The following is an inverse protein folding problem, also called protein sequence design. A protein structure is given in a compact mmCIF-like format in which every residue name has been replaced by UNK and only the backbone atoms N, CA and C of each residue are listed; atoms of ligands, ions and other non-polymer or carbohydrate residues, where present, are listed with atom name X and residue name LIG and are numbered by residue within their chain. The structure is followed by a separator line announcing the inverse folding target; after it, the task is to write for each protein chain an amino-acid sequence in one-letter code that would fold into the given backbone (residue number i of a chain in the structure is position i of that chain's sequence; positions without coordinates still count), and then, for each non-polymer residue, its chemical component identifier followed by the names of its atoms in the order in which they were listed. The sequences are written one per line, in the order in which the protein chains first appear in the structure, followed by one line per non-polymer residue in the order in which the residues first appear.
data_IF_872641951838
#
_entry.id   IF_872641951838
#
_cell.length_a   1.000
_cell.length_b   1.000
_cell.length_c   1.000
_cell.angle_alpha   90.00
_cell.angle_beta   90.00
_cell.angle_gamma   90.00
#
_symmetry.space_group_name_H-M   'P 1'
#
loop_
_entity.id
_entity.type
_entity.pdbx_description
1 polymer ?
#
# COMPACT_ATOMS: atom_id res chain seq x y z
N UNK A 1 -46.72 -45.76 -17.63
CA UNK A 1 -45.57 -46.23 -17.92
C UNK A 1 -44.14 -45.54 -16.96
N UNK A 2 -43.81 -45.88 -15.72
CA UNK A 2 -43.62 -46.74 -15.21
C UNK A 2 -42.25 -47.50 -16.11
N UNK A 3 -40.81 -47.89 -15.83
CA UNK A 3 -40.67 -48.22 -14.57
C UNK A 3 -38.89 -48.00 -15.00
N UNK A 4 -37.84 -47.68 -13.55
CA UNK A 4 -37.44 -48.66 -12.45
C UNK A 4 -36.18 -49.38 -13.55
N UNK A 5 -34.81 -49.55 -13.35
CA UNK A 5 -34.63 -50.25 -11.85
C UNK A 5 -32.32 -49.84 -11.86
N UNK A 6 -32.08 -49.61 -10.41
CA UNK A 6 -31.11 -50.11 -9.88
C UNK A 6 -29.83 -49.70 -10.03
N UNK A 7 -28.46 -49.13 -8.92
CA UNK A 7 -27.85 -49.75 -7.86
C UNK A 7 -27.41 -51.06 -8.21
N UNK A 8 -25.76 -50.75 -7.36
CA UNK A 8 -24.86 -51.30 -6.71
C UNK A 8 -24.11 -50.39 -5.79
N UNK A 9 -23.95 -50.28 -5.12
CA UNK A 9 -23.36 -51.20 -3.14
C UNK A 9 -21.62 -51.43 -3.91
N UNK A 10 -20.94 -51.12 -3.06
CA UNK A 10 -20.48 -51.94 -1.59
C UNK A 10 -19.45 -51.09 -0.77
N UNK A 11 -19.76 -51.01 0.70
CA UNK A 11 -18.51 -50.92 1.74
C UNK A 11 -17.17 -50.76 1.60
N UNK A 12 -16.28 -50.31 2.76
CA UNK A 12 -16.83 -49.76 4.12
C UNK A 12 -15.05 -49.10 4.59
N UNK A 13 -14.63 -48.34 5.91
CA UNK A 13 -15.38 -49.12 7.60
C UNK A 13 -14.96 -48.11 8.30
N UNK A 14 -15.76 -48.03 8.86
CA UNK A 14 -15.52 -47.82 11.15
C UNK A 14 -13.64 -47.53 10.92
N UNK A 15 -13.41 -46.65 12.14
CA UNK A 15 -13.37 -46.54 13.35
C UNK A 15 -13.10 -45.31 13.52
N UNK A 16 -13.75 -44.09 14.58
CA UNK A 16 -14.40 -43.79 16.07
C UNK A 16 -13.57 -44.34 17.20
N UNK A 17 -12.85 -43.03 17.57
CA UNK A 17 -13.75 -43.02 19.59
C UNK A 17 -13.10 -41.16 19.63
N UNK A 18 -14.06 -40.17 19.71
CA UNK A 18 -14.41 -40.00 21.28
C UNK A 18 -13.42 -39.81 22.35
N UNK A 19 -13.35 -39.25 23.36
CA UNK A 19 -14.32 -38.47 24.38
C UNK A 19 -13.82 -36.96 25.21
N UNK A 20 -15.04 -36.29 25.58
CA UNK A 20 -14.69 -35.39 26.59
C UNK A 20 -13.93 -35.10 27.62
N UNK A 21 -14.22 -33.75 28.38
CA UNK A 21 -14.87 -32.25 28.26
C UNK A 21 -14.45 -32.17 30.11
N UNK A 22 -14.75 -30.69 30.17
CA UNK A 22 -14.82 -29.73 31.41
C UNK A 22 -13.99 -30.05 32.92
N UNK A 23 -13.46 -29.06 33.60
CA UNK A 23 -14.74 -27.94 34.21
C UNK A 23 -14.11 -27.42 35.47
N UNK A 24 -13.84 -26.17 35.14
CA UNK A 24 -13.84 -25.36 36.71
C UNK A 24 -13.89 -25.64 38.13
N UNK A 25 -13.00 -25.91 38.98
CA UNK A 25 -13.01 -25.14 39.98
C UNK A 25 -11.76 -25.58 41.30
N UNK A 26 -11.43 -24.64 42.21
CA UNK A 26 -11.58 -23.35 43.03
C UNK A 26 -11.18 -23.22 43.96
N UNK A 27 -11.57 -21.74 44.96
CA UNK A 27 -10.85 -21.63 46.10
C UNK A 27 -9.35 -22.21 47.08
N UNK A 28 -9.10 -20.67 47.64
CA UNK A 28 -8.53 -20.14 48.63
C UNK A 28 -8.58 -21.34 50.04
N UNK A 29 -7.25 -21.42 50.43
CA UNK A 29 -7.45 -21.43 52.35
C UNK A 29 -5.90 -21.19 52.90
N UNK A 30 -6.28 -20.46 53.83
CA UNK A 30 -5.02 -19.80 55.05
C UNK A 30 -4.16 -21.20 55.59
N UNK A 31 -3.10 -20.22 56.24
CA UNK A 31 -2.19 -21.08 57.03
C UNK A 31 -0.98 -20.19 57.54
N UNK A 32 -0.63 -20.50 58.71
CA UNK A 32 -0.06 -19.15 59.63
C UNK A 32 1.12 -19.39 60.49
N UNK A 33 2.37 -18.67 60.45
CA UNK A 33 3.65 -18.93 61.82
C UNK A 33 4.04 -19.97 61.14
N UNK A 34 5.78 -20.40 61.63
CA UNK A 34 6.26 -19.19 62.53
C UNK A 34 7.49 -19.63 62.20
N UNK A 35 8.70 -17.97 62.79
CA UNK A 35 9.89 -18.34 62.74
C UNK A 35 10.89 -19.26 63.11
N UNK A 36 11.94 -19.40 62.26
CA UNK A 36 13.55 -19.53 63.39
C UNK A 36 14.38 -18.37 62.97
N UNK A 37 15.49 -17.64 63.66
CA UNK A 37 16.22 -17.36 63.16
C UNK A 37 17.35 -18.16 63.36
N UNK A 38 18.39 -17.79 62.32
CA UNK A 38 20.35 -17.71 63.11
C UNK A 38 21.23 -17.73 61.77
N UNK A 39 21.32 -15.98 61.33
CA UNK A 39 22.75 -16.19 61.91
C UNK A 39 23.54 -16.36 60.46
N UNK A 40 24.87 -15.80 60.56
CA UNK A 40 26.25 -15.97 59.85
C UNK A 40 26.21 -15.61 58.47
N UNK A 41 26.89 -14.49 57.70
CA UNK A 41 27.69 -14.26 57.07
C UNK A 41 28.45 -14.95 56.07
N UNK A 42 28.58 -14.15 54.91
CA UNK A 42 29.25 -13.55 53.98
C UNK A 42 29.99 -14.80 53.35
N UNK A 43 30.03 -15.58 52.05
CA UNK A 43 30.67 -15.96 50.79
C UNK A 43 30.24 -14.92 49.65
N UNK A 44 31.33 -14.40 49.16
CA UNK A 44 31.73 -13.98 48.37
C UNK A 44 31.40 -14.56 47.09
N UNK A 45 30.55 -15.03 46.09
CA UNK A 45 31.18 -15.88 45.27
C UNK A 45 31.22 -14.96 43.81
N UNK A 46 31.96 -15.21 43.26
CA UNK A 46 32.77 -14.39 41.81
C UNK A 46 31.36 -14.91 41.24
N UNK A 47 30.42 -13.83 40.07
CA UNK A 47 29.89 -13.76 39.48
C UNK A 47 30.98 -14.23 37.89
N UNK A 48 31.16 -15.17 37.49
CA UNK A 48 31.55 -15.63 35.97
C UNK A 48 30.79 -15.24 35.23
N UNK A 49 31.22 -14.07 34.56
CA UNK A 49 30.70 -13.19 33.39
C UNK A 49 30.32 -14.10 32.39
N UNK A 50 29.28 -14.39 31.88
CA UNK A 50 28.85 -15.14 30.38
C UNK A 50 29.36 -14.27 29.35
N UNK A 51 29.68 -15.05 28.19
CA UNK A 51 30.42 -14.11 27.43
C UNK A 51 29.77 -13.40 26.65
N UNK A 52 29.09 -12.68 26.01
CA UNK A 52 28.71 -11.69 25.39
C UNK A 52 28.37 -12.11 23.84
N UNK A 53 27.37 -12.72 23.79
CA UNK A 53 27.56 -13.00 22.25
C UNK A 53 26.76 -11.95 21.89
N UNK A 54 28.11 -11.10 21.38
CA UNK A 54 27.71 -9.98 19.95
C UNK A 54 28.05 -10.69 18.43
N UNK A 55 26.69 -11.10 18.28
CA UNK A 55 25.74 -11.44 17.23
C UNK A 55 26.31 -10.17 16.16
N UNK A 56 27.30 -10.56 15.43
CA UNK A 56 27.99 -10.08 14.41
C UNK A 56 26.87 -9.79 13.38
N UNK A 57 26.46 -8.59 13.21
CA UNK A 57 25.29 -8.07 12.04
C UNK A 57 26.43 -8.06 11.07
N UNK A 58 25.73 -9.14 9.91
CA UNK A 58 26.86 -9.30 8.81
C UNK A 58 25.67 -8.44 7.88
N UNK A 59 26.23 -7.30 7.32
CA UNK A 59 25.57 -6.04 6.11
C UNK A 59 25.60 -7.17 4.96
N UNK A 60 24.50 -7.03 4.42
CA UNK A 60 23.78 -8.09 3.78
C UNK A 60 23.96 -7.37 2.38
N UNK A 61 25.57 -6.71 1.75
CA UNK A 61 25.78 -6.17 0.87
C UNK A 61 25.37 -6.24 -0.50
N UNK A 62 24.01 -6.91 -0.86
CA UNK A 62 23.39 -7.03 -2.08
C UNK A 62 22.13 -7.47 -2.07
N UNK A 63 21.67 -5.87 -1.80
CA UNK A 63 20.56 -5.25 -2.65
C UNK A 63 20.15 -5.41 -4.31
N UNK A 64 19.51 -6.05 -4.54
CA UNK A 64 19.38 -6.21 -6.53
C UNK A 64 18.46 -5.65 -6.45
N UNK A 65 17.98 -4.34 -6.96
CA UNK A 65 16.77 -3.96 -7.21
C UNK A 65 16.24 -4.23 -9.24
N UNK A 66 15.48 -5.02 -9.22
CA UNK A 66 14.86 -4.95 -10.46
C UNK A 66 14.32 -4.33 -11.22
N UNK A 67 13.67 -4.09 -12.41
CA UNK A 67 12.80 -2.83 -12.89
C UNK A 67 11.43 -4.18 -14.00
N UNK A 68 10.75 -3.47 -13.61
CA UNK A 68 9.48 -4.35 -14.46
C UNK A 68 9.07 -2.92 -15.16
N UNK A 69 8.57 -3.09 -16.46
CA UNK A 69 7.38 -2.33 -17.39
C UNK A 69 6.29 -2.56 -17.09
N UNK A 70 5.46 -1.13 -17.16
CA UNK A 70 4.06 -0.89 -16.65
C UNK A 70 3.42 -0.48 -18.56
N UNK A 71 2.24 -0.89 -18.34
CA UNK A 71 1.11 -0.24 -19.28
C UNK A 71 1.51 1.23 -19.45
N UNK A 72 1.79 1.81 -18.72
CA UNK A 72 2.01 3.47 -18.82
C UNK A 72 3.61 3.48 -18.87
N UNK A 73 4.07 4.21 -20.56
CA UNK A 73 5.80 3.96 -21.16
C UNK A 73 6.28 5.14 -20.20
N UNK A 74 5.49 5.89 -19.67
CA UNK A 74 6.03 7.08 -18.39
C UNK A 74 6.06 6.75 -16.92
N UNK A 75 5.80 5.47 -16.80
CA UNK A 75 5.91 5.09 -15.71
C UNK A 75 6.45 3.47 -15.66
N UNK A 76 7.83 3.15 -14.58
CA UNK A 76 8.25 2.26 -14.34
C UNK A 76 8.54 1.68 -13.10
N UNK A 77 8.48 0.34 -12.76
CA UNK A 77 8.29 -0.29 -11.66
C UNK A 77 9.98 -0.33 -11.10
N UNK A 78 9.98 -0.39 -9.99
CA UNK A 78 11.29 -0.78 -9.25
C UNK A 78 11.02 -1.84 -7.87
N UNK A 79 11.71 -2.86 -8.09
CA UNK A 79 11.28 -3.83 -6.76
C UNK A 79 12.66 -3.68 -6.45
N UNK A 80 13.19 -3.38 -5.47
CA UNK A 80 14.16 -3.47 -4.37
C UNK A 80 14.50 -4.92 -3.66
N UNK A 81 13.57 -5.47 -3.61
CA UNK A 81 13.74 -7.21 -3.20
C UNK A 81 13.35 -6.88 -1.58
N UNK A 82 13.04 -6.22 -0.92
CA UNK A 82 12.99 -5.82 0.83
C UNK A 82 11.37 -5.15 0.54
N UNK A 83 10.86 -5.23 1.41
CA UNK A 83 9.28 -4.42 1.89
C UNK A 83 9.30 -3.03 1.80
N UNK A 84 8.66 -2.06 1.15
CA UNK A 84 8.88 -0.71 1.04
C UNK A 84 7.99 0.02 2.27
N UNK A 85 6.69 -0.17 2.14
CA UNK A 85 5.31 0.58 3.15
C UNK A 85 5.20 -1.03 4.35
N UNK A 86 4.54 -2.09 3.64
CA UNK A 86 4.28 -2.60 4.48
C UNK A 86 2.77 -3.69 3.92
N UNK A 87 2.31 -4.73 4.20
CA UNK A 87 1.40 -5.36 3.36
C UNK A 87 -0.38 -4.74 3.36
N UNK A 88 -0.48 -4.40 1.86
CA UNK A 88 -1.53 -3.73 2.04
C UNK A 88 -1.69 -2.24 1.95
N UNK A 89 -0.35 -1.67 2.21
CA UNK A 89 -0.21 -0.47 2.36
C UNK A 89 0.25 0.21 1.03
N UNK A 90 -0.50 1.45 0.69
CA UNK A 90 0.04 1.88 -0.40
C UNK A 90 0.08 3.66 -0.09
N UNK A 91 0.91 4.30 -1.53
CA UNK A 91 1.01 5.88 -1.14
C UNK A 91 1.63 6.66 -1.91
N UNK A 92 1.04 7.53 -2.62
CA UNK A 92 0.89 8.83 -3.51
C UNK A 92 2.00 9.73 -3.24
N UNK A 93 2.79 10.18 -4.15
CA UNK A 93 3.42 11.69 -4.10
C UNK A 93 3.52 12.14 -5.39
N UNK A 94 2.31 12.78 -5.54
CA UNK A 94 1.89 13.23 -7.00
C UNK A 94 3.20 14.11 -7.71
N UNK A 95 3.51 14.99 -6.78
CA UNK A 95 4.48 16.23 -6.53
C UNK A 95 5.47 16.23 -5.42
N UNK A 96 6.49 16.87 -5.39
CA UNK A 96 7.50 17.47 -4.46
C UNK A 96 7.08 18.17 -2.97
N UNK A 97 6.05 18.19 -2.93
CA UNK A 97 5.31 18.72 -1.63
C UNK A 97 4.78 17.15 -0.70
N UNK A 98 4.45 16.80 -1.63
CA UNK A 98 3.57 15.30 -1.03
C UNK A 98 5.07 14.60 -0.53
N UNK A 99 6.38 14.80 -0.89
CA UNK A 99 7.32 14.14 -0.08
C UNK A 99 7.60 14.55 1.11
N UNK A 100 7.34 15.36 1.73
CA UNK A 100 7.12 15.16 3.27
C UNK A 100 7.41 14.59 4.06
N UNK A 101 6.24 13.82 3.44
CA UNK A 101 6.24 12.30 4.98
C UNK A 101 6.69 11.18 4.23
N UNK A 102 8.05 10.84 3.23
CA UNK A 102 9.25 10.45 3.24
C UNK A 102 10.45 10.51 2.74
N UNK A 103 11.51 10.24 3.73
CA UNK A 103 12.94 10.24 3.38
C UNK A 103 13.22 9.89 2.40
N UNK A 104 13.17 9.00 1.61
CA UNK A 104 13.02 8.48 0.57
C UNK A 104 12.73 8.97 -0.86
N UNK A 105 11.22 9.48 -0.69
CA UNK A 105 10.61 10.40 -1.53
C UNK A 105 11.56 11.95 -1.96
N UNK A 106 11.77 12.17 -0.65
CA UNK A 106 12.74 13.72 -0.30
C UNK A 106 14.17 13.28 -1.88
N UNK A 107 14.41 12.26 -1.65
CA UNK A 107 15.75 11.84 -1.95
C UNK A 107 15.64 11.66 -3.43
N UNK A 108 14.51 10.65 -3.89
CA UNK A 108 14.35 10.53 -5.73
C UNK A 108 14.11 11.96 -6.11
N UNK A 109 13.26 12.61 -5.48
CA UNK A 109 12.49 14.15 -6.19
C UNK A 109 13.33 14.97 -6.80
N UNK A 110 14.91 14.73 -5.90
CA UNK A 110 16.35 15.48 -6.21
C UNK A 110 16.67 15.28 -7.98
N UNK A 111 16.08 13.94 -8.14
CA UNK A 111 16.49 13.09 -9.49
C UNK A 111 15.66 14.33 -10.80
N UNK A 112 16.70 14.78 -11.51
CA UNK A 112 16.23 14.96 -12.56
C UNK A 112 15.00 14.90 -13.62
N UNK A 113 14.09 15.20 -13.83
CA UNK A 113 13.24 14.34 -14.52
C UNK A 113 12.32 12.99 -13.64
N UNK A 114 12.05 13.16 -12.60
CA UNK A 114 11.26 12.73 -11.91
C UNK A 114 10.13 13.44 -11.87
N UNK A 115 8.83 13.00 -12.12
CA UNK A 115 7.02 13.70 -12.32
C UNK A 115 6.65 13.63 -10.48
N UNK A 116 6.21 12.01 -10.60
CA UNK A 116 6.07 11.56 -8.98
C UNK A 116 6.14 10.19 -9.09
N UNK A 117 5.97 9.94 -7.22
CA UNK A 117 6.66 8.65 -7.37
C UNK A 117 5.34 7.96 -6.60
N UNK A 118 5.32 6.86 -6.58
CA UNK A 118 4.38 5.94 -5.97
C UNK A 118 5.03 4.37 -4.83
N UNK A 119 4.64 4.82 -3.68
CA UNK A 119 5.28 3.45 -2.96
C UNK A 119 4.05 1.98 -2.93
N UNK A 120 4.15 1.27 -3.60
CA UNK A 120 3.68 -0.53 -3.01
C UNK A 120 4.10 -0.86 -1.88
N UNK A 121 3.72 -2.12 -1.40
CA UNK A 121 4.39 -3.08 -0.76
C UNK A 121 5.63 -3.23 -0.65
N UNK A 122 5.97 -3.82 -1.48
CA UNK A 122 7.32 -4.08 -1.85
C UNK A 122 8.36 -3.71 -3.00
N UNK A 123 7.51 -2.68 -3.77
CA UNK A 123 7.96 -1.96 -5.11
C UNK A 123 7.51 -0.32 -4.99
N UNK A 124 8.42 -0.01 -5.81
CA UNK A 124 8.38 2.23 -5.98
C UNK A 124 8.09 2.29 -7.82
N UNK A 125 6.89 2.53 -7.83
CA UNK A 125 6.65 3.36 -8.89
C UNK A 125 7.66 4.78 -9.56
N UNK A 126 7.98 4.77 -10.65
CA UNK A 126 8.63 6.18 -10.76
C UNK A 126 7.99 6.73 -12.08
N UNK A 127 7.70 7.89 -12.08
CA UNK A 127 7.06 8.59 -13.11
C UNK A 127 8.05 9.35 -13.24
N UNK A 128 8.46 9.75 -14.84
CA UNK A 128 8.82 10.94 -15.65
C UNK A 128 8.30 11.78 -16.00
N UNK A 129 8.92 12.99 -16.08
CA UNK A 129 8.39 14.48 -16.39
C UNK A 129 7.66 14.57 -17.87
N UNK A 130 8.64 14.03 -18.74
CA UNK A 130 8.35 14.30 -20.37
C UNK A 130 8.62 12.78 -20.93
N UNK A 131 8.48 12.78 -22.02
CA UNK A 131 8.35 11.75 -22.95
C UNK A 131 9.62 11.58 -23.49
N UNK A 132 10.21 13.09 -23.57
CA UNK A 132 12.10 13.03 -23.71
C UNK A 132 12.61 12.44 -22.82
N UNK A 133 12.73 12.41 -21.61
CA UNK A 133 13.37 11.45 -20.48
C UNK A 133 13.39 10.80 -20.44
N UNK A 134 14.97 9.63 -20.67
CA UNK A 134 15.10 8.92 -21.01
C UNK A 134 15.46 7.87 -20.33
N UNK A 135 15.22 6.90 -19.70
CA UNK A 135 15.31 5.67 -18.26
C UNK A 135 16.50 4.88 -18.75
N UNK A 136 17.48 5.74 -19.47
CA UNK A 136 18.91 5.23 -19.58
C UNK A 136 19.64 6.22 -18.28
N UNK A 137 19.00 7.36 -18.17
CA UNK A 137 19.68 7.97 -17.34
C UNK A 137 19.16 8.24 -16.09
N UNK A 138 18.05 7.93 -15.96
CA UNK A 138 17.27 8.24 -14.78
C UNK A 138 17.37 6.46 -13.95
N UNK A 139 17.64 5.46 -14.46
CA UNK A 139 17.75 4.28 -13.73
C UNK A 139 18.89 4.50 -12.98
N UNK A 140 20.04 4.43 -13.27
CA UNK A 140 21.35 4.58 -12.66
C UNK A 140 21.12 5.55 -11.39
N UNK A 141 20.46 6.46 -11.54
CA UNK A 141 20.75 7.55 -10.56
C UNK A 141 19.52 6.92 -9.64
N UNK A 142 18.24 6.54 -9.71
CA UNK A 142 17.03 6.06 -9.40
C UNK A 142 17.68 4.97 -8.49
N UNK A 143 18.42 3.73 -9.09
CA UNK A 143 18.96 2.53 -8.18
C UNK A 143 20.17 3.52 -6.96
N UNK A 144 21.15 4.00 -7.31
CA UNK A 144 21.77 4.80 -6.30
C UNK A 144 21.36 5.18 -4.91
N UNK A 145 19.95 5.97 -5.21
CA UNK A 145 19.53 6.71 -4.52
C UNK A 145 18.58 5.34 -3.62
N UNK A 146 17.97 4.26 -4.36
CA UNK A 146 17.71 3.35 -3.38
C UNK A 146 18.54 2.50 -2.41
N UNK A 147 19.37 2.24 -3.41
CA UNK A 147 20.41 1.51 -2.37
C UNK A 147 20.89 2.13 -1.32
N UNK A 148 21.62 3.39 -1.42
CA UNK A 148 22.08 4.15 -0.44
C UNK A 148 20.92 4.24 0.93
N UNK A 149 19.82 4.74 0.57
CA UNK A 149 18.45 4.41 1.14
C UNK A 149 18.38 3.85 2.13
N UNK A 150 18.62 2.55 1.51
CA UNK A 150 18.21 1.37 2.73
C UNK A 150 19.44 0.87 2.98
N UNK A 151 20.35 1.24 2.70
CA UNK A 151 21.96 0.83 3.46
C UNK A 151 21.94 1.80 4.46
N UNK A 152 21.61 2.88 4.42
CA UNK A 152 21.40 3.86 5.82
C UNK A 152 20.81 3.49 6.91
N UNK A 153 19.56 2.55 6.36
CA UNK A 153 18.61 2.23 7.84
C UNK A 153 17.46 3.36 8.26
N UNK A 154 17.47 4.33 7.17
CA UNK A 154 16.63 4.62 7.56
C UNK A 154 14.92 4.60 7.64
N UNK A 155 13.99 4.78 8.20
CA UNK A 155 12.52 4.83 7.77
C UNK A 155 12.07 5.13 6.86
N UNK A 156 11.31 4.66 5.98
CA UNK A 156 10.72 4.73 4.84
C UNK A 156 9.82 5.81 5.07
N UNK A 157 9.14 6.16 5.70
CA UNK A 157 7.71 6.66 6.22
C UNK A 157 8.04 7.55 7.61
N UNK A 158 7.92 8.75 7.63
CA UNK A 158 8.27 9.88 9.12
C UNK A 158 6.71 10.13 9.79
N UNK A 159 5.40 10.24 8.69
CA UNK A 159 3.99 10.40 9.07
C UNK A 159 3.33 9.58 8.64
N UNK A 160 2.40 8.60 9.84
CA UNK A 160 1.71 7.82 9.22
C UNK A 160 0.59 7.92 9.40
N UNK A 161 0.27 8.92 8.10
CA UNK A 161 -1.81 9.15 8.48
C UNK A 161 -2.51 7.66 7.42
N UNK A 162 -2.77 6.82 7.93
CA UNK A 162 -3.42 5.73 7.31
C UNK A 162 -4.03 6.36 5.88
N UNK A 163 -4.36 5.31 5.08
CA UNK A 163 -5.23 5.68 3.69
C UNK A 163 -6.63 5.14 4.27
N UNK A 164 -7.12 5.92 5.25
CA UNK A 164 -8.53 5.61 5.96
C UNK A 164 -9.87 5.41 4.86
N UNK A 165 -10.10 5.76 3.88
CA UNK A 165 -11.88 5.51 2.92
C UNK A 165 -11.85 4.15 2.36
N UNK A 166 -10.67 3.42 2.30
CA UNK A 166 -10.77 1.96 1.26
C UNK A 166 -10.91 0.90 2.66
N UNK A 167 -10.90 1.53 4.01
CA UNK A 167 -11.19 0.20 5.29
C UNK A 167 -12.74 0.06 4.46
N UNK A 168 -12.56 -1.29 5.42
CA UNK A 168 -14.32 -1.20 5.93
C UNK A 168 -14.54 -1.08 7.25
N UNK A 169 -15.56 -0.10 6.95
CA UNK A 169 -16.06 0.50 8.73
C UNK A 169 -17.42 -0.58 8.53
N UNK A 170 -17.84 -0.97 10.07
CA UNK A 170 -19.06 -1.48 10.34
C UNK A 170 -20.11 -0.78 9.83
N UNK A 171 -20.11 0.84 10.21
CA UNK A 171 -21.10 1.54 9.64
C UNK A 171 -21.26 1.96 8.19
N UNK A 172 -21.04 1.75 7.34
CA UNK A 172 -20.89 1.22 5.60
C UNK A 172 -21.67 0.44 5.20
N UNK A 173 -23.07 1.36 4.19
CA UNK A 173 -23.97 0.19 3.71
C UNK A 173 -23.42 -1.04 3.42
N UNK A 174 -24.16 -1.88 3.26
CA UNK A 174 -24.06 -3.64 3.08
C UNK A 174 -23.76 -3.18 1.30
N UNK A 175 -23.79 -2.47 0.36
CA UNK A 175 -23.07 -2.34 -0.85
C UNK A 175 -22.00 -1.48 -0.85
N UNK A 176 -21.75 -0.71 -0.09
CA UNK A 176 -20.28 -0.17 -0.63
C UNK A 176 -19.24 -1.02 0.62
N UNK A 177 -19.89 -1.87 2.13
CA UNK A 177 -18.81 -2.98 1.94
C UNK A 177 -18.88 -3.95 0.97
N UNK A 178 -19.34 -4.80 0.09
CA UNK A 178 -19.07 -5.45 -1.31
C UNK A 178 -18.61 -4.43 -2.14
N UNK A 179 -18.40 -2.94 -2.51
CA UNK A 179 -17.76 -2.47 -3.42
C UNK A 179 -16.10 -2.46 -2.99
N UNK A 180 -15.94 -2.29 -1.71
CA UNK A 180 -14.71 -2.61 -0.85
C UNK A 180 -14.36 -3.34 -0.92
N UNK A 181 -15.14 -4.54 -0.54
CA UNK A 181 -14.58 -6.42 -0.77
C UNK A 181 -13.84 -6.69 -2.17
N UNK A 182 -14.41 -6.10 -2.93
CA UNK A 182 -14.58 -6.58 -4.49
C UNK A 182 -13.22 -5.77 -4.77
N UNK A 183 -12.74 -4.43 -4.54
CA UNK A 183 -11.67 -3.21 -4.88
C UNK A 183 -10.72 -4.07 -4.06
N UNK A 184 -10.56 -4.46 -3.22
CA UNK A 184 -9.51 -5.22 -2.42
C UNK A 184 -9.10 -6.40 -3.07
N UNK A 185 -10.02 -7.42 -2.77
CA UNK A 185 -9.97 -8.74 -3.32
C UNK A 185 -9.71 -8.99 -4.67
N UNK A 186 -9.87 -8.51 -5.82
CA UNK A 186 -9.83 -8.55 -7.42
C UNK A 186 -9.34 -7.65 -7.76
N UNK A 187 -9.17 -6.17 -7.93
CA UNK A 187 -8.97 -5.15 -8.92
C UNK A 187 -7.80 -4.07 -8.08
N UNK A 188 -7.73 -4.18 -6.82
CA UNK A 188 -6.28 -3.60 -6.35
C UNK A 188 -5.31 -4.54 -6.54
N UNK A 189 -5.07 -5.90 -6.40
CA UNK A 189 -4.05 -6.67 -6.60
C UNK A 189 -3.76 -6.70 -8.22
N UNK A 190 -4.57 -6.79 -9.27
CA UNK A 190 -4.14 -6.26 -10.76
C UNK A 190 -3.65 -4.90 -11.08
N UNK A 191 -4.20 -3.84 -10.67
CA UNK A 191 -3.76 -2.66 -10.16
C UNK A 191 -2.40 -2.64 -10.08
N UNK A 192 -2.00 -2.97 -8.54
CA UNK A 192 -1.09 -3.13 -8.08
C UNK A 192 0.44 -3.82 -8.95
N UNK A 193 -0.21 -4.77 -9.55
CA UNK A 193 1.16 -5.62 -10.57
C UNK A 193 1.25 -4.41 -11.53
N UNK A 194 0.32 -3.65 -12.21
CA UNK A 194 0.63 -2.71 -13.36
C UNK A 194 1.42 -1.55 -12.35
N UNK A 195 1.68 -1.52 -11.20
CA UNK A 195 2.60 -0.21 -10.61
C UNK A 195 1.36 1.16 -10.03
N UNK A 196 -0.19 0.97 -9.72
CA UNK A 196 -0.54 1.59 -9.67
C UNK A 196 -1.30 1.48 -8.05
N UNK A 197 -2.28 2.51 -7.71
CA UNK A 197 -3.39 1.52 -6.87
C UNK A 197 -5.13 2.42 -7.10
N UNK A 198 -6.20 2.62 -6.43
CA UNK A 198 -6.93 3.06 -6.69
C UNK A 198 -8.25 3.05 -4.94
N UNK A 199 -8.46 4.29 -4.67
CA UNK A 199 -8.82 4.29 -3.33
C UNK A 199 -10.39 4.47 -3.53
N UNK A 200 -11.10 4.25 -2.80
CA UNK A 200 -12.70 4.57 -3.04
C UNK A 200 -13.08 5.80 -1.66
N UNK A 201 -13.56 6.16 -3.07
CA UNK A 201 -13.49 7.98 -2.50
C UNK A 201 -15.72 7.89 -2.12
N UNK A 202 -16.30 7.28 -2.62
CA UNK A 202 -17.91 7.25 -2.20
C UNK A 202 -18.54 6.72 -3.12
N UNK A 203 -19.82 6.17 -2.70
CA UNK A 203 -20.55 6.11 -3.85
C UNK A 203 -21.91 6.34 -4.13
N UNK A 204 -22.92 7.26 -4.34
CA UNK A 204 -23.78 7.71 -4.57
C UNK A 204 -24.49 7.56 -5.92
N UNK A 205 -25.58 7.73 -6.09
CA UNK A 205 -26.90 7.11 -6.97
C UNK A 205 -26.71 6.27 -7.96
N UNK A 206 -25.58 4.94 -7.53
CA UNK A 206 -25.16 4.31 -8.72
C UNK A 206 -24.08 4.55 -8.87
N UNK A 207 -23.21 5.78 -8.73
CA UNK A 207 -21.93 6.05 -9.24
C UNK A 207 -21.32 5.81 -8.04
N UNK A 208 -20.14 5.06 -8.49
CA UNK A 208 -18.94 4.95 -7.75
C UNK A 208 -17.92 5.59 -7.85
N UNK A 209 -17.29 6.51 -7.13
CA UNK A 209 -16.37 7.97 -7.16
C UNK A 209 -14.93 7.04 -6.84
N UNK A 210 -13.86 6.87 -7.89
CA UNK A 210 -12.53 6.35 -7.50
C UNK A 210 -11.56 7.58 -7.42
N UNK A 211 -10.58 7.21 -6.71
CA UNK A 211 -9.33 7.91 -6.72
C UNK A 211 -8.44 7.21 -7.74
N UNK A 212 -7.78 7.48 -8.77
CA UNK A 212 -6.55 6.43 -9.21
C UNK A 212 -5.03 6.93 -8.67
N UNK A 213 -4.40 6.27 -9.20
CA UNK A 213 -2.76 6.05 -8.01
C UNK A 213 -1.45 5.87 -8.63
N UNK A 214 -0.64 5.95 -9.08
CA UNK A 214 0.38 5.85 -9.43
C UNK A 214 0.28 5.40 -10.73
N UNK A 215 1.02 4.57 -11.67
CA UNK A 215 0.88 4.28 -12.90
C UNK A 215 -0.45 4.87 -13.68
N UNK A 216 -1.12 4.66 -12.99
CA UNK A 216 -2.81 4.68 -13.44
C UNK A 216 -3.06 6.41 -13.74
N UNK A 217 -2.31 7.05 -12.85
CA UNK A 217 -2.09 8.78 -12.78
C UNK A 217 -1.06 9.04 -14.53
N UNK A 218 -2.48 9.63 -15.26
CA UNK A 218 -1.56 10.26 -16.33
C UNK A 218 -1.66 10.66 -18.06
N UNK A 219 -1.98 9.00 -18.10
CA UNK A 219 -2.55 8.28 -18.90
C UNK A 219 -3.66 7.90 -19.90
N UNK A 220 -4.31 8.59 -20.54
CA UNK A 220 -5.27 8.48 -20.85
C UNK A 220 -5.68 7.05 -21.43
N UNK A 221 -5.43 6.50 -22.17
CA UNK A 221 -5.04 5.17 -22.87
C UNK A 221 -5.82 4.20 -21.58
N UNK A 222 -4.67 4.36 -20.66
CA UNK A 222 -4.67 3.38 -19.09
C UNK A 222 -6.33 3.82 -18.17
N UNK A 223 -6.05 5.47 -18.41
CA UNK A 223 -7.71 5.85 -17.46
C UNK A 223 -9.00 5.20 -18.04
N UNK A 224 -8.99 5.48 -19.41
CA UNK A 224 -10.49 4.75 -19.93
C UNK A 224 -10.60 3.02 -19.56
N UNK A 225 -9.69 2.48 -20.02
CA UNK A 225 -9.69 1.49 -20.37
C UNK A 225 -9.64 0.66 -19.11
N UNK A 226 -9.30 1.17 -17.73
CA UNK A 226 -8.96 0.95 -16.38
C UNK A 226 -10.13 0.80 -15.72
N UNK A 227 -10.99 2.26 -16.17
CA UNK A 227 -12.23 2.36 -15.76
C UNK A 227 -13.26 1.89 -16.00
N UNK A 228 -13.58 1.31 -17.84
CA UNK A 228 -13.85 0.58 -18.03
C UNK A 228 -14.27 -0.82 -18.01
N UNK A 229 -12.91 -1.29 -17.16
CA UNK A 229 -12.72 -3.01 -16.77
C UNK A 229 -13.46 -2.89 -15.46
N UNK A 230 -13.15 -1.70 -14.37
CA UNK A 230 -13.47 -1.53 -13.00
C UNK A 230 -15.14 -1.44 -13.00
N UNK A 231 -15.78 -0.78 -13.81
CA UNK A 231 -17.08 -0.47 -13.89
C UNK A 231 -17.65 -1.83 -14.48
N UNK A 232 -17.38 -2.88 -15.76
CA UNK A 232 -17.76 -3.88 -15.86
C UNK A 232 -17.85 -5.30 -15.02
N UNK A 233 -16.56 -4.68 -14.25
CA UNK A 233 -16.56 -6.09 -12.93
C UNK A 233 -17.79 -5.69 -11.64
N UNK A 234 -17.39 -4.15 -11.34
CA UNK A 234 -18.44 -3.79 -10.28
C UNK A 234 -19.78 -4.29 -10.78
N UNK A 235 -20.27 -3.76 -11.74
CA UNK A 235 -21.85 -4.06 -12.48
C UNK A 235 -22.18 -5.31 -12.67
N UNK A 236 -21.14 -5.98 -12.70
CA UNK A 236 -21.41 -7.97 -12.70
C UNK A 236 -21.57 -8.67 -11.37
N UNK A 237 -21.51 -7.75 -10.67
CA UNK A 237 -20.95 -8.22 -9.19
C UNK A 237 -22.16 -7.82 -7.89
N UNK A 238 -22.44 -6.25 -8.46
CA UNK A 238 -22.81 -5.76 -8.05
C UNK A 238 -24.23 -4.71 -8.55
N UNK A 239 -25.73 -5.33 -8.70
CA UNK A 239 -26.39 -4.52 -9.56
C UNK A 239 -26.77 -2.95 -9.15
N UNK A 240 -26.44 -2.69 -8.32
CA UNK A 240 -26.77 -1.37 -7.89
C UNK A 240 -25.98 -0.11 -8.36
N UNK A 241 -24.61 -0.73 -8.72
CA UNK A 241 -24.02 0.27 -9.76
C UNK A 241 -24.02 0.17 -11.12
N UNK A 242 -24.26 1.50 -11.68
CA UNK A 242 -24.70 2.07 -12.51
C UNK A 242 -23.47 2.73 -12.96
N UNK A 243 -22.39 3.01 -12.75
CA UNK A 243 -21.17 3.83 -13.53
C UNK A 243 -20.49 3.77 -12.77
N UNK A 244 -18.88 4.18 -12.66
CA UNK A 244 -17.82 4.19 -12.12
C UNK A 244 -17.42 5.85 -12.86
N UNK A 245 -17.06 6.92 -11.58
CA UNK A 245 -15.98 7.90 -11.90
C UNK A 245 -15.16 8.50 -11.48
N UNK A 246 -14.00 8.66 -12.10
CA UNK A 246 -12.60 9.15 -11.43
C UNK A 246 -13.19 10.21 -11.07
N UNK A 247 -12.64 10.67 -10.05
CA UNK A 247 -12.33 11.83 -9.01
C UNK A 247 -10.72 12.35 -8.56
N UNK A 248 -10.36 13.41 -9.12
CA UNK A 248 -9.28 13.90 -8.62
C UNK A 248 -9.39 14.87 -6.94
N UNK A 249 -8.28 15.06 -6.46
CA UNK A 249 -8.20 15.56 -5.03
C UNK A 249 -8.20 17.03 -5.46
N UNK A 250 -9.28 17.10 -4.40
CA UNK A 250 -9.62 19.03 -4.31
C UNK A 250 -8.69 19.68 -4.26
N UNK A 251 -7.58 19.60 -3.65
CA UNK A 251 -6.10 19.75 -3.90
C UNK A 251 -5.52 20.16 -5.21
N UNK A 252 -5.90 18.98 -5.86
CA UNK A 252 -4.92 18.85 -7.27
C UNK A 252 -5.81 19.70 -7.84
N UNK A 253 -7.45 20.11 -7.81
CA UNK A 253 -8.29 20.60 -8.42
C UNK A 253 -7.69 22.42 -7.98
N UNK A 254 -7.97 22.71 -7.35
CA UNK A 254 -7.38 23.65 -6.67
C UNK A 254 -5.75 24.37 -7.44
N UNK A 255 -5.47 23.11 -7.07
CA UNK A 255 -3.98 24.21 -7.62
C UNK A 255 -3.89 24.48 -9.30
N UNK A 256 -4.40 23.48 -9.98
CA UNK A 256 -5.00 23.75 -11.41
C UNK A 256 -5.51 25.13 -11.47
N UNK A 257 -6.75 25.40 -10.92
CA UNK A 257 -7.34 26.61 -10.95
C UNK A 257 -6.25 27.96 -10.39
N UNK A 258 -5.43 27.55 -9.69
CA UNK A 258 -4.71 28.73 -9.52
C UNK A 258 -3.78 28.79 -10.68
N UNK A 259 -3.18 28.12 -10.98
CA UNK A 259 -2.21 27.93 -11.70
C UNK A 259 -2.49 28.89 -13.23
N UNK A 260 -3.95 28.38 -13.75
CA UNK A 260 -4.55 28.80 -14.94
C UNK A 260 -4.60 30.03 -14.41
N UNK A 261 -5.51 30.53 -13.37
CA UNK A 261 -5.28 31.82 -13.00
C UNK A 261 -3.88 33.08 -13.35
N UNK A 262 -2.71 32.38 -12.60
CA UNK A 262 -1.84 32.89 -12.75
C UNK A 262 -1.70 33.31 -14.07
N UNK A 263 -1.59 31.82 -14.80
CA UNK A 263 -0.88 32.19 -16.07
C UNK A 263 -1.97 33.15 -17.12
N UNK A 264 -3.16 33.33 -16.67
CA UNK A 264 -4.06 34.31 -17.38
C UNK A 264 -3.84 35.79 -17.12
N UNK A 265 -3.49 35.73 -15.41
CA UNK A 265 -2.72 37.29 -15.04
C UNK A 265 -1.63 37.50 -15.90
N UNK A 266 -0.26 36.63 -16.16
CA UNK A 266 0.48 37.26 -16.61
C UNK A 266 0.91 36.61 -18.25
N UNK A 267 -0.37 36.64 -18.70
CA UNK A 267 -1.06 37.34 -20.15
C UNK A 267 -1.23 38.43 -20.75
N UNK A 268 -1.53 38.88 -19.34
CA UNK A 268 -2.65 40.35 -19.22
C UNK A 268 -2.06 41.20 -19.06
N UNK A 269 -0.86 41.02 -18.21
CA UNK A 269 0.36 41.89 -18.08
C UNK A 269 1.28 42.01 -19.56
N UNK A 270 1.43 40.53 -19.99
CA UNK A 270 2.17 40.98 -21.17
C UNK A 270 1.68 41.73 -22.24
N UNK A 271 0.26 41.74 -22.48
CA UNK A 271 -0.64 42.44 -23.64
C UNK A 271 -0.52 44.00 -23.15
N UNK A 272 -0.49 44.31 -22.00
CA UNK A 272 -0.58 45.69 -21.09
C UNK A 272 0.78 46.16 -21.35
N UNK A 273 1.66 45.68 -21.31
CA UNK A 273 3.56 45.96 -21.60
C UNK A 273 3.75 46.47 -23.28
N UNK A 274 3.22 45.46 -24.07
CA UNK A 274 3.07 45.69 -25.76
C UNK A 274 2.38 46.67 -25.80
N UNK A 275 1.25 46.79 -25.31
CA UNK A 275 0.00 47.87 -25.81
C UNK A 275 0.37 49.47 -25.06
N UNK A 276 1.65 49.13 -24.50
CA UNK A 276 2.29 50.82 -23.81
C UNK A 276 3.15 51.52 -24.97
N UNK A 277 2.54 52.15 -25.34
CA UNK A 277 3.64 53.48 -26.33
C UNK A 277 4.78 53.90 -26.11
#
# INVERSE_FOLDING_TARGET
MATRVGSAICACTRNVTYITAMQNANSQYFGNKRLYHLNSSWISRLAVGAPAVTTSFVPKRTMFIQTQETPNPNCLKFLPGVTVLGSGETMDFPNGQAAYRSPLCKLLFRIEGVKSIFFGPDFITVTKLDEDVEWRILKPEIFATIMDFFASGLPVITESEPSSDTQITEDDDETVQMIKELLDTRIRPTVQEDGGDIVFMGFENGIVKLKMQGSCTGCPSSVVTLKNGIQNMLQFYIPEVLGVEQVEDEIQIMTKLEFEQFEKKLLAEKENKENQP
#
